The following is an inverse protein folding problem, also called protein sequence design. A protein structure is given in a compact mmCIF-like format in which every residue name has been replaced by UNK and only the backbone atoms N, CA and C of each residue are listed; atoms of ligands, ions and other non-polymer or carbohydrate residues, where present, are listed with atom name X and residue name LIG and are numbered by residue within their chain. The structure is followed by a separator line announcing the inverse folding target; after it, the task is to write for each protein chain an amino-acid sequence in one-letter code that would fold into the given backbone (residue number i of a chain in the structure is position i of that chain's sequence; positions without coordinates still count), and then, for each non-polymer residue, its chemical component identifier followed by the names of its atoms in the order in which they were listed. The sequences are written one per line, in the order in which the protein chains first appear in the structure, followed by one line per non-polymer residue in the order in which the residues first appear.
data_IF_810237268427
#
_entry.id   IF_810237268427
#
_cell.length_a   1.000
_cell.length_b   1.000
_cell.length_c   1.000
_cell.angle_alpha   90.00
_cell.angle_beta   90.00
_cell.angle_gamma   90.00
#
_symmetry.space_group_name_H-M   'P 1'
#
loop_
_entity.id
_entity.type
_entity.pdbx_description
1 polymer ?
#
# COMPACT_ATOMS: atom_id res chain seq x y z
N UNK A 1 1.26 -4.16 11.20
CA UNK A 1 0.05 -3.19 11.06
C UNK A 1 -0.95 -3.48 10.52
N UNK A 2 -2.20 -2.98 11.52
CA UNK A 2 -3.65 -3.17 10.92
C UNK A 2 -4.08 -2.21 9.94
N UNK A 3 -4.85 -3.04 8.69
CA UNK A 3 -5.06 -2.00 7.71
C UNK A 3 -5.65 -1.11 7.85
N UNK A 4 -6.77 -1.05 8.87
CA UNK A 4 -7.38 0.51 9.86
C UNK A 4 -6.59 1.43 10.41
N UNK A 5 -5.06 1.13 10.78
CA UNK A 5 -4.33 1.80 11.43
C UNK A 5 -3.28 2.22 9.67
N UNK A 6 -3.29 1.66 8.88
CA UNK A 6 -2.66 1.75 7.39
C UNK A 6 -3.01 2.81 6.78
N UNK A 7 -4.91 2.55 6.89
CA UNK A 7 -5.99 3.65 5.94
C UNK A 7 -6.06 5.57 6.95
N UNK A 8 -5.57 4.93 8.24
CA UNK A 8 -5.24 6.67 8.91
C UNK A 8 -4.26 7.27 9.11
N UNK A 9 -3.23 6.28 8.61
CA UNK A 9 -2.05 6.65 8.19
C UNK A 9 -2.36 7.06 7.02
N UNK A 10 -2.20 6.98 5.73
CA UNK A 10 -2.65 7.26 4.69
C UNK A 10 -3.69 8.74 4.15
N UNK A 11 -4.64 8.50 5.23
CA UNK A 11 -5.50 9.73 5.18
C UNK A 11 -4.51 10.96 6.12
N UNK A 12 -3.93 11.50 7.25
CA UNK A 12 -3.00 11.52 7.86
C UNK A 12 -1.87 12.41 6.83
N UNK A 13 -1.05 11.20 6.16
CA UNK A 13 -0.12 11.35 5.04
C UNK A 13 -0.26 12.28 4.02
N UNK A 14 -1.33 12.33 3.43
CA UNK A 14 -1.77 13.30 2.45
C UNK A 14 -2.33 14.75 2.45
N UNK A 15 -2.29 14.97 4.07
CA UNK A 15 -1.98 15.93 4.21
C UNK A 15 -1.16 17.32 4.45
N UNK A 16 0.53 16.53 4.65
CA UNK A 16 1.61 16.97 4.70
C UNK A 16 2.27 16.94 3.57
N UNK A 17 3.67 17.94 2.93
CA UNK A 17 4.18 18.04 1.98
C UNK A 17 5.16 17.00 1.72
N UNK A 18 5.86 16.61 3.09
CA UNK A 18 7.14 16.18 3.13
C UNK A 18 6.90 15.06 4.19
N UNK A 19 7.85 13.88 4.44
CA UNK A 19 8.00 12.76 5.61
C UNK A 19 8.01 13.07 6.51
N UNK A 20 8.77 13.68 6.57
CA UNK A 20 9.33 14.09 8.11
C UNK A 20 8.24 14.93 8.80
N UNK A 21 7.51 16.11 7.82
CA UNK A 21 6.66 16.42 8.71
C UNK A 21 5.35 15.81 9.22
N UNK A 22 5.24 14.76 7.95
CA UNK A 22 4.55 13.74 8.62
C UNK A 22 4.43 12.93 9.65
N UNK A 23 5.50 12.33 9.95
CA UNK A 23 5.98 11.64 11.29
C UNK A 23 6.63 12.92 12.35
N UNK A 24 7.02 13.68 12.03
CA UNK A 24 6.90 14.40 13.42
C UNK A 24 5.75 15.38 13.75
N UNK A 25 4.32 15.15 12.99
CA UNK A 25 3.34 15.69 13.45
C UNK A 25 2.97 14.62 14.20
N UNK A 26 2.77 13.13 13.73
CA UNK A 26 2.21 11.77 14.90
C UNK A 26 2.57 11.51 15.80
N UNK A 27 4.00 12.06 16.40
CA UNK A 27 4.23 11.26 17.13
C UNK A 27 4.23 10.10 17.27
N UNK A 28 4.49 9.36 18.96
CA UNK A 28 4.42 8.41 19.65
C UNK A 28 3.05 7.54 19.35
N UNK A 29 2.44 6.63 18.87
CA UNK A 29 1.16 5.75 19.09
C UNK A 29 0.99 4.69 19.99
N UNK A 30 0.60 4.46 20.35
CA UNK A 30 -0.15 2.77 21.10
C UNK A 30 0.61 1.78 19.91
N UNK A 31 0.10 1.80 18.98
CA UNK A 31 0.13 0.37 17.65
C UNK A 31 1.89 0.26 18.16
N UNK A 32 2.53 1.78 18.13
CA UNK A 32 4.29 1.50 18.08
C UNK A 32 4.71 0.95 19.18
N UNK A 33 3.83 0.62 20.14
CA UNK A 33 4.79 -0.01 21.16
C UNK A 33 4.88 -1.55 21.20
N UNK A 34 4.13 -2.30 19.96
CA UNK A 34 4.31 -3.24 19.14
C UNK A 34 5.22 -3.54 18.37
N UNK A 35 6.32 -2.53 18.10
CA UNK A 35 6.92 -2.47 16.95
C UNK A 35 8.69 -2.77 18.08
N UNK A 36 9.15 -3.50 17.80
CA UNK A 36 10.82 -3.90 18.17
C UNK A 36 11.71 -2.58 18.18
N UNK A 37 11.41 -1.74 16.94
CA UNK A 37 12.45 -0.79 16.42
C UNK A 37 11.69 0.71 15.82
N UNK A 38 12.63 1.44 16.72
CA UNK A 38 12.37 3.18 16.50
C UNK A 38 12.71 3.13 14.66
N UNK A 39 13.53 2.57 14.35
CA UNK A 39 14.41 2.73 12.71
C UNK A 39 13.23 1.98 11.71
N UNK A 40 12.37 0.99 12.09
CA UNK A 40 11.68 0.22 11.64
C UNK A 40 9.89 1.24 11.39
N UNK A 41 9.98 1.61 12.87
CA UNK A 41 8.88 2.73 12.64
C UNK A 41 8.90 3.77 11.69
N UNK A 42 9.93 4.29 11.81
CA UNK A 42 10.53 5.35 10.88
C UNK A 42 10.41 4.70 9.39
N UNK A 43 10.79 4.09 8.77
CA UNK A 43 10.97 3.65 7.52
C UNK A 43 9.58 2.99 7.02
N UNK A 44 8.36 2.60 7.81
CA UNK A 44 7.13 2.34 7.79
C UNK A 44 6.44 3.06 7.97
N UNK A 45 6.32 4.66 8.22
CA UNK A 45 5.93 5.40 8.14
C UNK A 45 6.07 6.47 6.15
N UNK A 46 7.61 6.65 6.42
CA UNK A 46 7.68 6.92 5.38
C UNK A 46 7.65 6.05 4.13
N UNK A 47 7.21 4.83 3.93
CA UNK A 47 6.94 4.12 3.10
C UNK A 47 5.58 4.25 2.76
N UNK A 48 4.28 4.17 4.35
CA UNK A 48 3.44 5.23 4.01
C UNK A 48 3.19 6.23 3.16
N UNK A 49 3.74 7.13 3.70
CA UNK A 49 3.59 8.64 2.97
C UNK A 49 3.96 8.34 1.39
N UNK A 50 4.99 7.96 0.81
CA UNK A 50 5.35 7.67 -0.36
C UNK A 50 3.69 6.81 -1.57
N UNK A 51 3.55 5.84 -0.50
CA UNK A 51 2.47 5.29 -1.16
C UNK A 51 1.16 6.23 -1.46
N UNK A 52 1.01 6.84 -0.58
CA UNK A 52 -0.24 7.83 -0.14
C UNK A 52 -0.49 8.74 -0.90
N UNK A 53 0.95 9.78 -1.47
CA UNK A 53 0.87 10.30 -2.69
C UNK A 53 0.91 9.63 -3.67
N UNK A 54 1.06 8.52 -3.90
CA UNK A 54 0.94 7.95 -5.57
C UNK A 54 -0.51 7.72 -6.02
N UNK A 55 -0.33 7.72 -7.43
CA UNK A 55 -2.07 7.53 -8.16
C UNK A 55 -1.92 6.35 -8.61
N UNK A 56 -3.39 5.96 -9.03
CA UNK A 56 -3.05 4.36 -9.61
C UNK A 56 -1.84 4.08 -10.59
N UNK A 57 -1.40 4.73 -11.60
CA UNK A 57 -0.38 4.48 -12.60
C UNK A 57 1.16 4.59 -11.70
N UNK A 58 1.33 5.24 -10.42
CA UNK A 58 2.29 5.74 -9.74
C UNK A 58 2.63 4.24 -8.70
N UNK A 59 1.68 3.94 -8.14
CA UNK A 59 1.58 2.28 -8.04
C UNK A 59 1.88 1.54 -8.37
N UNK A 60 1.36 1.39 -9.98
CA UNK A 60 1.82 0.22 -10.92
C UNK A 60 2.83 0.77 -11.07
N UNK A 61 3.19 1.38 -11.76
CA UNK A 61 5.02 1.54 -11.84
C UNK A 61 5.94 1.57 -10.66
N UNK A 62 5.61 1.55 -9.60
CA UNK A 62 6.25 0.60 -8.75
C UNK A 62 6.74 -0.45 -8.39
N UNK A 63 5.20 -0.95 -8.52
CA UNK A 63 5.59 -2.65 -8.64
C UNK A 63 6.46 -3.46 -9.62
N UNK A 64 6.50 -2.22 -10.66
CA UNK A 64 7.48 -2.51 -12.08
C UNK A 64 6.08 -3.52 -12.46
N UNK A 65 4.72 -3.63 -13.08
CA UNK A 65 4.52 -4.60 -14.11
C UNK A 65 3.44 -3.70 -14.91
N UNK A 66 3.42 -4.68 -15.91
CA UNK A 66 2.07 -4.16 -16.71
C UNK A 66 1.27 -4.06 -16.55
N UNK A 67 0.00 -3.54 -16.86
CA UNK A 67 -1.59 -3.19 -16.67
C UNK A 67 -2.34 -4.81 -16.74
N UNK A 68 -1.67 -5.67 -18.34
CA UNK A 68 -2.08 -6.77 -17.64
C UNK A 68 -1.81 -7.95 -16.50
N UNK A 69 0.14 -8.31 -16.12
CA UNK A 69 0.48 -8.46 -15.08
C UNK A 69 -0.58 -8.02 -13.37
N UNK A 70 -0.71 -6.53 -13.37
CA UNK A 70 -1.88 -6.14 -12.64
C UNK A 70 -3.16 -6.64 -12.43
N UNK A 71 -3.74 -6.86 -13.62
CA UNK A 71 -5.01 -7.03 -13.74
C UNK A 71 -4.93 -8.58 -13.08
N UNK A 72 -4.26 -9.70 -13.53
CA UNK A 72 -3.95 -10.61 -13.21
C UNK A 72 -3.50 -10.76 -11.39
N UNK A 73 -2.98 -9.84 -10.93
CA UNK A 73 -2.59 -9.74 -9.31
C UNK A 73 -3.89 -9.56 -8.61
N UNK A 74 -4.51 -8.56 -8.91
CA UNK A 74 -5.60 -8.38 -7.80
C UNK A 74 -7.15 -8.91 -8.75
N UNK A 75 -6.84 -9.57 -9.61
CA UNK A 75 -8.19 -10.42 -10.28
C UNK A 75 -9.73 -8.84 -10.88
N UNK A 76 -9.11 -7.98 -10.95
CA UNK A 76 -9.91 -7.21 -11.99
C UNK A 76 -9.81 -6.95 -13.25
N UNK A 77 -10.67 -6.70 -13.89
CA UNK A 77 -10.54 -6.78 -15.70
C UNK A 77 -9.87 -5.89 -16.20
N UNK A 78 -8.89 -6.41 -16.99
CA UNK A 78 -7.95 -5.25 -17.64
C UNK A 78 -8.68 -4.09 -18.45
N UNK A 79 -9.56 -3.97 -18.59
CA UNK A 79 -10.19 -2.76 -19.40
C UNK A 79 -10.41 -1.65 -17.90
N UNK A 80 -10.47 -2.28 -16.36
CA UNK A 80 -10.88 -1.47 -15.77
C UNK A 80 -9.22 -0.66 -15.33
N UNK A 81 -8.04 -1.67 -15.46
CA UNK A 81 -7.43 -1.06 -15.10
C UNK A 81 -6.59 -0.06 -15.85
N UNK A 82 -6.73 -0.55 -17.43
CA UNK A 82 -6.56 0.58 -18.32
C UNK A 82 -7.16 1.94 -18.41
N UNK A 83 -8.31 1.65 -17.89
CA UNK A 83 -8.86 3.32 -17.58
C UNK A 83 -8.66 3.77 -16.13
N UNK A 84 -8.05 3.19 -15.22
CA UNK A 84 -7.59 3.59 -14.04
C UNK A 84 -6.50 4.07 -14.23
N UNK A 85 -5.19 3.29 -15.49
CA UNK A 85 -4.18 4.20 -15.68
C UNK A 85 -4.01 5.03 -16.38
N UNK A 86 -4.89 5.57 -17.74
CA UNK A 86 -5.37 6.66 -18.35
C UNK A 86 -6.09 7.41 -17.74
N UNK A 87 -6.09 7.28 -16.50
CA UNK A 87 -7.05 8.59 -15.81
C UNK A 87 -8.28 8.85 -16.39
N UNK A 88 -8.89 7.71 -17.41
CA UNK A 88 -10.32 8.14 -18.04
C UNK A 88 -11.47 7.40 -16.68
N UNK A 89 -10.82 6.81 -15.68
CA UNK A 89 -11.76 7.01 -14.94
C UNK A 89 -10.74 6.56 -13.43
N UNK A 90 -10.93 7.17 -12.28
CA UNK A 90 -10.72 6.94 -11.11
C UNK A 90 -10.78 5.34 -10.15
N UNK A 91 -10.15 5.00 -9.46
CA UNK A 91 -10.96 3.83 -8.92
C UNK A 91 -11.55 4.36 -7.50
N UNK A 92 -12.26 3.96 -6.83
CA UNK A 92 -12.78 4.40 -5.62
C UNK A 92 -11.80 4.45 -4.27
N UNK A 93 -11.69 4.96 -3.46
CA UNK A 93 -11.01 5.23 -2.47
C UNK A 93 -10.44 4.01 -1.68
N UNK A 94 -11.41 3.33 -1.37
CA UNK A 94 -11.22 2.45 -0.84
C UNK A 94 -10.42 1.17 -1.57
N UNK A 95 -10.12 1.08 -2.87
CA UNK A 95 -9.89 0.47 -3.56
C UNK A 95 -8.81 0.45 -4.14
N UNK A 96 -8.16 1.73 -3.86
CA UNK A 96 -6.73 2.64 -4.17
C UNK A 96 -5.94 2.34 -2.89
N UNK A 97 -6.82 2.26 -1.36
CA UNK A 97 -5.98 1.86 -0.05
C UNK A 97 -5.98 0.69 0.16
N UNK A 98 -6.67 -0.47 -0.29
CA UNK A 98 -6.16 -1.86 -0.59
C UNK A 98 -5.30 -2.00 -1.33
N UNK A 99 -5.05 -1.79 -3.14
CA UNK A 99 -4.07 -1.32 -3.21
C UNK A 99 -2.60 -1.24 -2.76
N UNK A 100 -2.56 0.13 -1.91
CA UNK A 100 -1.46 0.77 -1.27
C UNK A 100 -1.02 -0.44 -0.40
N UNK A 101 -2.13 -0.97 0.49
CA UNK A 101 -1.46 -1.91 1.79
C UNK A 101 -1.57 -2.86 1.29
N UNK A 102 -1.82 -3.50 0.17
CA UNK A 102 -0.94 -4.71 -0.47
C UNK A 102 0.08 -4.22 -1.25
N UNK A 103 0.63 -3.43 -1.32
CA UNK A 103 2.08 -3.12 -1.82
C UNK A 103 3.09 -2.82 -0.32
N UNK A 104 2.50 -1.66 0.04
CA UNK A 104 3.44 -1.60 1.97
C UNK A 104 2.98 -3.25 2.43
N UNK A 105 2.28 -4.15 2.64
CA UNK A 105 2.66 -5.67 3.15
C UNK A 105 3.58 -6.15 2.40
N UNK A 106 3.74 -6.33 1.05
CA UNK A 106 4.89 -6.91 0.37
C UNK A 106 6.75 -6.20 0.14
N UNK A 107 6.28 -5.22 0.05
CA UNK A 107 7.50 -4.28 0.80
C UNK A 107 8.20 -4.71 2.04
N UNK A 108 7.44 -4.29 2.44
CA UNK A 108 7.66 -4.89 4.52
C UNK A 108 8.05 -6.52 4.57
N UNK A 109 7.32 -7.32 4.34
CA UNK A 109 7.35 -8.31 4.51
C UNK A 109 7.96 -9.83 3.37
N UNK A 110 7.92 -9.19 2.48
CA UNK A 110 8.52 -9.70 0.64
C UNK A 110 7.13 -10.66 -0.14
N UNK A 111 7.47 -11.19 -1.33
CA UNK A 111 6.65 -11.84 -2.00
C UNK A 111 7.15 -12.86 -1.99
N UNK A 112 6.82 -13.99 -0.82
CA UNK A 112 6.87 -15.50 -1.21
C UNK A 112 6.33 -16.18 -2.18
N UNK A 113 5.41 -16.02 -2.32
CA UNK A 113 4.41 -16.40 -3.29
C UNK A 113 3.80 -17.92 -2.87
N UNK A 114 4.07 -17.85 -1.57
CA UNK A 114 4.35 -19.46 -0.48
C UNK A 114 2.55 -19.05 0.05
N UNK A 115 1.69 -19.80 -0.83
CA UNK A 115 0.73 -20.78 -0.14
C UNK A 115 0.40 -21.59 0.59
N UNK A 116 1.29 -21.70 0.91
CA UNK A 116 1.39 -22.98 2.19
C UNK A 116 1.05 -24.17 1.29
N UNK A 117 1.25 -25.46 2.18
CA UNK A 117 0.75 -26.48 1.59
C UNK A 117 -0.96 -26.56 1.71
N UNK A 118 -1.66 -25.78 0.61
CA UNK A 118 -2.91 -26.23 0.67
C UNK A 118 -3.17 -27.56 0.67
N UNK A 119 -3.13 -28.29 1.24
CA UNK A 119 -4.06 -29.87 1.52
C UNK A 119 -4.61 -29.70 1.19
N UNK A 120 -5.11 -30.44 -0.24
CA UNK A 120 -5.94 -31.02 -0.88
C UNK A 120 -7.29 -31.77 0.07
N UNK A 121 -8.34 -31.58 0.18
CA UNK A 121 -9.44 -32.00 1.06
C UNK A 121 -9.91 -33.08 0.28
N UNK A 122 -9.26 -34.43 -0.03
CA UNK A 122 -9.86 -35.60 -0.52
C UNK A 122 -11.28 -35.49 -0.35
#
# INVERSE_FOLDING_TARGET
MLYTTFIRLCDEAVKHNEPEEFIMTLGWQEWMDKASDTDEITKDLSLIFKLASLDFPGLRKRLNVSMAKMSAMYHISLRTIENWDSGSRKPTPYTLDFIRFTIFVREKEGDDGYLGRIEEQD
#
